data_IF_316617669511
#
_entry.id   IF_316617669511
#
_cell.length_a   1.000
_cell.length_b   1.000
_cell.length_c   1.000
_cell.angle_alpha   90.00
_cell.angle_beta   90.00
_cell.angle_gamma   90.00
#
_symmetry.space_group_name_H-M   'P 1'
#
loop_
_entity.id
_entity.type
_entity.pdbx_description
1 polymer ?
#
# COMPACT_ATOMS: atom_id res chain seq x y z
N UNK A 1 2.99 -0.57 -23.19
CA UNK A 1 3.92 -1.48 -22.44
C UNK A 1 3.45 -3.03 -22.28
N UNK A 2 4.33 -3.87 -22.49
CA UNK A 2 3.72 -5.54 -22.41
C UNK A 2 3.53 -5.86 -20.70
N UNK A 3 2.16 -6.65 -21.13
CA UNK A 3 1.94 -7.11 -19.18
C UNK A 3 3.23 -7.61 -18.88
N UNK A 4 3.37 -7.74 -17.57
CA UNK A 4 4.25 -7.81 -16.75
C UNK A 4 3.26 -8.75 -15.51
N UNK A 5 4.22 -9.89 -15.31
CA UNK A 5 4.04 -10.72 -13.67
C UNK A 5 4.82 -10.15 -12.79
N UNK A 6 4.26 -9.72 -11.51
CA UNK A 6 4.30 -9.24 -10.17
C UNK A 6 4.05 -9.95 -9.18
N UNK A 7 4.82 -10.82 -8.07
CA UNK A 7 4.13 -11.54 -7.22
C UNK A 7 2.96 -12.65 -7.25
N UNK A 8 2.95 -12.95 -8.71
CA UNK A 8 2.06 -13.80 -9.30
C UNK A 8 0.36 -13.10 -9.78
N UNK A 9 0.72 -12.05 -9.80
CA UNK A 9 -0.36 -11.15 -9.97
C UNK A 9 0.13 -10.56 -12.00
N UNK A 10 -0.81 -10.82 -12.63
CA UNK A 10 -0.29 -10.44 -14.16
C UNK A 10 -1.06 -8.87 -14.15
N UNK A 11 0.37 -7.74 -14.26
CA UNK A 11 -0.16 -5.72 -14.51
C UNK A 11 -0.28 -5.96 -16.45
N UNK A 12 -0.77 -4.90 -16.42
CA UNK A 12 -1.13 -4.33 -17.53
C UNK A 12 0.51 -3.20 -17.80
N UNK A 13 1.03 -2.91 -16.86
CA UNK A 13 2.62 -1.86 -16.81
C UNK A 13 2.79 -1.86 -15.17
N UNK A 14 4.38 -1.83 -15.11
CA UNK A 14 5.02 -1.89 -13.57
C UNK A 14 4.18 -0.52 -12.35
N UNK A 15 2.94 0.01 -13.38
CA UNK A 15 3.04 1.40 -12.83
C UNK A 15 1.67 1.13 -11.92
N UNK A 16 1.54 1.38 -10.46
CA UNK A 16 0.22 0.97 -9.78
C UNK A 16 0.03 2.42 -8.82
N UNK A 17 -1.08 2.44 -8.03
CA UNK A 17 -1.57 3.56 -7.51
C UNK A 17 -1.20 2.78 -5.84
N UNK A 18 -0.94 3.74 -4.87
CA UNK A 18 -0.82 3.12 -4.14
C UNK A 18 -1.83 3.21 -2.84
N UNK A 19 -2.10 2.36 -1.59
CA UNK A 19 -3.66 1.88 -1.28
C UNK A 19 -4.07 2.89 -0.63
N UNK A 20 -4.91 3.27 -0.71
CA UNK A 20 -6.15 4.70 -0.27
C UNK A 20 -5.60 5.74 -1.00
N UNK A 21 -4.78 6.01 -1.76
CA UNK A 21 -4.56 7.12 -2.72
C UNK A 21 -5.67 7.21 -3.92
N UNK A 22 -6.28 6.45 -4.52
CA UNK A 22 -7.16 6.72 -5.80
C UNK A 22 -8.54 5.94 -4.57
N UNK A 23 -8.72 5.92 -3.17
CA UNK A 23 -10.30 5.10 -3.15
C UNK A 23 -10.12 3.95 -2.62
N UNK A 24 -11.22 3.80 -3.72
CA UNK A 24 -11.56 2.34 -4.60
C UNK A 24 -11.59 2.45 -6.08
N UNK A 25 -10.89 3.67 -6.64
CA UNK A 25 -10.63 3.92 -7.99
C UNK A 25 -11.90 4.43 -8.57
N UNK A 26 -12.97 3.71 -8.79
CA UNK A 26 -14.28 4.65 -9.34
C UNK A 26 -14.23 6.30 -9.15
N UNK A 27 -14.30 6.16 -8.37
CA UNK A 27 -14.31 8.30 -7.83
C UNK A 27 -12.70 8.86 -8.51
N UNK A 28 -11.77 8.08 -9.61
CA UNK A 28 -11.04 8.50 -10.31
C UNK A 28 -11.08 8.31 -11.88
N UNK A 29 -12.34 7.50 -12.03
CA UNK A 29 -12.52 7.52 -13.07
C UNK A 29 -13.39 9.19 -13.94
N UNK A 30 -13.45 9.84 -13.63
CA UNK A 30 -13.96 11.29 -13.68
C UNK A 30 -12.64 11.73 -14.27
N UNK A 31 -11.33 11.71 -13.63
CA UNK A 31 -9.96 12.29 -13.87
C UNK A 31 -9.08 11.54 -14.74
N UNK A 32 -9.14 10.24 -14.46
CA UNK A 32 -8.07 9.66 -15.22
C UNK A 32 -8.75 8.54 -16.04
N UNK A 33 -8.17 7.61 -17.23
CA UNK A 33 -8.66 6.48 -17.74
C UNK A 33 -7.99 4.92 -16.72
N UNK A 34 -8.71 4.92 -16.24
CA UNK A 34 -8.39 3.53 -15.48
C UNK A 34 -8.21 2.09 -16.43
N UNK A 35 -8.28 2.18 -17.16
CA UNK A 35 -7.70 1.23 -17.98
C UNK A 35 -6.18 1.53 -18.48
N UNK A 36 -5.45 2.43 -17.79
CA UNK A 36 -4.33 3.15 -18.54
C UNK A 36 -3.29 2.27 -17.49
N UNK A 37 -4.03 2.42 -15.85
CA UNK A 37 -3.17 1.64 -14.69
C UNK A 37 -2.61 0.29 -14.89
N UNK A 38 -1.40 0.31 -14.58
CA UNK A 38 -0.81 -1.32 -14.28
C UNK A 38 -1.93 -1.78 -13.62
N UNK A 39 -2.03 -1.51 -12.30
CA UNK A 39 -3.13 -2.62 -11.48
C UNK A 39 -3.79 -1.02 -10.62
N UNK A 40 -4.79 -1.65 -10.04
CA UNK A 40 -5.51 -0.53 -9.24
C UNK A 40 -5.28 -1.42 -7.59
N UNK A 41 -4.59 -0.54 -6.79
CA UNK A 41 -4.54 -0.98 -5.50
C UNK A 41 -5.55 -0.17 -4.78
N UNK A 42 -6.61 -0.96 -3.99
CA UNK A 42 -7.76 -0.83 -3.14
C UNK A 42 -7.30 0.11 -2.20
N UNK A 43 -7.89 1.26 -1.75
CA UNK A 43 -7.92 1.64 0.00
C UNK A 43 -8.30 0.31 0.70
N UNK A 44 -7.34 0.12 1.68
CA UNK A 44 -6.94 -0.46 3.15
C UNK A 44 -8.31 -0.94 3.42
N UNK A 45 -9.13 -2.21 3.81
CA UNK A 45 -10.45 -2.87 3.60
C UNK A 45 -10.17 -3.48 5.44
N UNK A 46 -10.88 -3.26 6.02
CA UNK A 46 -11.57 -3.87 7.54
C UNK A 46 -12.48 -5.02 6.91
N UNK A 47 -13.39 -5.59 7.93
CA UNK A 47 -14.22 -6.52 8.10
C UNK A 47 -15.67 -5.67 8.70
N UNK A 48 -15.18 -4.96 9.21
CA UNK A 48 -16.39 -3.91 9.59
C UNK A 48 -15.59 -2.48 9.54
N UNK A 49 -16.82 -1.95 9.18
CA UNK A 49 -16.50 -0.09 8.55
C UNK A 49 -15.59 0.13 9.98
N UNK A 50 -14.99 1.13 9.72
CA UNK A 50 -13.72 2.03 10.54
C UNK A 50 -14.10 3.65 9.82
N UNK A 51 -14.49 4.06 11.49
CA UNK A 51 -14.66 5.87 11.21
C UNK A 51 -13.15 6.73 10.53
N UNK A 52 -12.01 5.80 11.65
CA UNK A 52 -10.66 6.74 11.08
C UNK A 52 -10.58 7.72 12.41
N UNK A 53 -9.51 7.97 12.02
CA UNK A 53 -9.02 8.83 13.15
C UNK A 53 -9.39 10.37 13.28
N UNK A 54 -9.69 11.16 14.42
CA UNK A 54 -10.58 12.33 14.86
C UNK A 54 -9.51 13.01 13.45
N UNK A 55 -10.09 14.46 13.30
CA UNK A 55 -9.42 15.26 12.42
C UNK A 55 -8.62 16.71 13.22
N UNK A 56 -7.73 17.24 12.67
CA UNK A 56 -7.20 17.23 11.63
C UNK A 56 -6.35 15.53 11.37
N UNK A 57 -6.60 15.22 10.16
CA UNK A 57 -6.35 13.84 9.44
C UNK A 57 -4.78 14.03 8.45
N UNK A 58 -4.72 15.25 7.96
CA UNK A 58 -3.42 15.82 7.24
C UNK A 58 -3.24 17.14 7.35
N UNK A 59 -1.65 17.11 7.47
CA UNK A 59 -0.69 18.10 7.05
C UNK A 59 -0.18 18.51 6.23
N UNK A 60 0.39 19.19 5.48
CA UNK A 60 1.08 19.38 4.50
C UNK A 60 2.59 19.71 4.99
N UNK A 61 3.79 19.22 4.27
CA UNK A 61 5.24 19.49 4.81
C UNK A 61 5.62 19.98 3.32
N UNK A 62 7.10 20.95 3.82
CA UNK A 62 7.89 21.20 2.59
C UNK A 62 7.56 20.36 1.53
N UNK A 63 8.27 19.40 1.71
CA UNK A 63 8.14 18.31 0.59
C UNK A 63 7.49 17.02 0.71
N UNK A 64 6.27 17.13 1.15
CA UNK A 64 5.39 15.66 1.35
C UNK A 64 4.41 16.35 2.31
N UNK A 65 3.82 15.07 2.86
CA UNK A 65 2.40 15.14 3.48
C UNK A 65 2.47 14.06 5.33
N UNK A 66 2.39 14.69 6.06
CA UNK A 66 1.80 13.79 7.42
C UNK A 66 -0.39 13.67 7.07
N UNK A 67 -0.26 12.23 7.50
CA UNK A 67 -1.14 11.62 7.48
C UNK A 67 -1.47 10.86 8.62
N UNK A 68 -2.80 10.60 9.45
CA UNK A 68 -3.29 10.18 10.18
C UNK A 68 -4.52 9.40 10.04
N UNK A 69 -4.95 9.28 8.64
CA UNK A 69 -6.15 8.45 8.47
C UNK A 69 -6.81 7.88 9.33
N UNK A 70 -6.46 6.91 10.15
CA UNK A 70 -6.90 5.97 11.11
C UNK A 70 -7.62 4.94 10.37
N UNK A 71 -7.29 4.12 9.03
CA UNK A 71 -7.42 3.03 8.17
C UNK A 71 -9.49 3.22 8.00
N UNK A 72 -9.64 4.84 7.40
CA UNK A 72 -11.11 4.71 7.32
C UNK A 72 -11.42 4.14 6.59
N UNK A 73 -12.26 3.01 5.92
CA UNK A 73 -13.09 2.58 5.37
C UNK A 73 -14.67 2.10 5.64
N UNK A 74 -15.34 1.53 4.69
CA UNK A 74 -16.53 1.02 4.91
C UNK A 74 -16.84 0.06 5.15
N UNK A 75 -16.05 -0.89 5.21
CA UNK A 75 -15.93 -2.53 5.29
C UNK A 75 -16.30 -2.95 4.02
N UNK A 76 -15.73 -4.51 3.97
CA UNK A 76 -15.35 -5.21 2.85
C UNK A 76 -16.83 -5.66 1.70
N UNK A 77 -17.68 -6.09 2.86
CA UNK A 77 -19.21 -5.79 2.15
C UNK A 77 -19.73 -5.05 1.27
N UNK A 78 -18.96 -3.36 2.11
CA UNK A 78 -19.69 -2.35 0.79
C UNK A 78 -18.58 -2.39 -0.33
N UNK A 79 -17.62 -2.76 -0.53
CA UNK A 79 -16.70 -3.19 -1.79
C UNK A 79 -16.70 -3.74 -2.69
N UNK A 80 -17.41 -5.31 -2.11
CA UNK A 80 -18.35 -6.29 -2.76
C UNK A 80 -19.65 -5.67 -3.16
N UNK A 81 -20.34 -4.91 -2.72
CA UNK A 81 -21.51 -4.87 -2.94
C UNK A 81 -21.62 -3.61 -4.04
N UNK A 82 -20.87 -2.65 -3.81
CA UNK A 82 -20.94 -1.05 -4.31
C UNK A 82 -19.62 -0.87 -5.25
N UNK A 83 -18.97 -0.44 -4.53
CA UNK A 83 -17.80 0.08 -5.51
C UNK A 83 -16.70 -0.85 -6.65
N UNK A 84 -16.49 -2.66 -6.19
CA UNK A 84 -16.21 -3.16 -7.15
C UNK A 84 -17.48 -3.35 -8.45
N UNK A 85 -18.68 -2.90 -8.46
CA UNK A 85 -19.54 -3.13 -9.81
C UNK A 85 -19.44 -1.74 -10.55
N UNK A 86 -19.06 -0.98 -10.39
CA UNK A 86 -18.59 0.41 -10.73
C UNK A 86 -16.68 0.20 -11.17
N UNK A 87 -16.14 -0.80 -11.11
CA UNK A 87 -14.87 -1.31 -11.44
C UNK A 87 -14.87 -2.40 -12.72
N UNK A 88 -15.84 -3.08 -12.58
CA UNK A 88 -15.80 -4.31 -13.13
C UNK A 88 -15.84 -4.28 -15.14
N UNK A 89 -15.84 -2.58 -15.63
CA UNK A 89 -15.88 -2.48 -17.20
C UNK A 89 -14.57 -1.65 -17.19
N UNK A 90 -13.55 -1.65 -16.09
CA UNK A 90 -12.32 -0.89 -16.67
C UNK A 90 -11.11 -2.10 -17.04
N UNK A 91 -11.42 -3.27 -17.17
CA UNK A 91 -9.99 -4.34 -17.30
C UNK A 91 -8.71 -3.83 -16.52
N UNK A 92 -9.60 -3.72 -15.71
CA UNK A 92 -7.79 -3.12 -14.68
C UNK A 92 -7.24 -3.90 -13.69
N UNK A 93 -6.57 -4.99 -13.63
CA UNK A 93 -6.55 -5.49 -12.53
C UNK A 93 -6.72 -5.18 -10.96
N UNK A 94 -7.35 -5.61 -10.28
CA UNK A 94 -7.57 -5.07 -8.63
C UNK A 94 -6.51 -6.11 -7.43
N UNK A 95 -5.96 -5.27 -6.93
CA UNK A 95 -4.98 -5.70 -5.71
C UNK A 95 -5.88 -5.08 -4.65
N UNK A 96 -6.48 -6.24 -3.57
CA UNK A 96 -7.46 -5.26 -2.77
C UNK A 96 -6.54 -5.60 -1.57
N UNK A 97 -6.33 -4.48 -1.10
CA UNK A 97 -5.52 -4.04 0.13
C UNK A 97 -6.28 -4.11 1.50
N UNK A 98 -5.90 -5.11 2.23
CA UNK A 98 -6.77 -5.83 3.50
C UNK A 98 -6.15 -5.70 4.69
N UNK A 99 -6.35 -5.54 6.41
CA UNK A 99 -5.91 -5.21 7.34
C UNK A 99 -6.75 -6.21 8.47
N UNK A 100 -6.80 -6.64 9.16
CA UNK A 100 -7.07 -7.04 10.68
C UNK A 100 -6.63 -7.93 11.67
N UNK A 101 -7.66 -9.30 12.28
CA UNK A 101 -6.83 -10.21 12.44
C UNK A 101 -6.53 -11.39 11.70
N UNK A 102 -5.56 -12.59 11.69
CA UNK A 102 -5.43 -13.45 11.04
C UNK A 102 -6.88 -14.09 10.58
N UNK A 103 -7.74 -14.32 10.81
CA UNK A 103 -9.78 -14.78 10.88
C UNK A 103 -10.02 -13.97 9.67
N UNK A 104 -10.07 -12.42 9.97
CA UNK A 104 -10.80 -11.17 9.17
C UNK A 104 -9.99 -11.34 7.89
N UNK A 105 -8.37 -11.61 8.07
CA UNK A 105 -8.12 -11.08 6.54
C UNK A 105 -8.50 -12.46 5.93
N UNK A 106 -8.32 -13.91 6.45
CA UNK A 106 -9.17 -15.13 5.81
C UNK A 106 -10.22 -14.93 5.15
N UNK A 107 -10.96 -14.31 5.89
CA UNK A 107 -12.17 -13.97 5.88
C UNK A 107 -12.43 -13.15 4.13
N UNK A 108 -11.59 -11.96 4.51
CA UNK A 108 -11.73 -11.31 3.11
C UNK A 108 -11.50 -11.65 2.06
N UNK A 109 -10.18 -12.44 1.81
CA UNK A 109 -9.29 -13.00 0.92
C UNK A 109 -9.87 -13.96 0.13
N UNK A 110 -11.12 -15.03 1.01
CA UNK A 110 -11.90 -16.25 0.29
C UNK A 110 -13.05 -15.02 -0.17
N UNK A 111 -13.43 -14.28 0.13
CA UNK A 111 -14.36 -13.26 -0.33
C UNK A 111 -14.22 -12.33 -1.28
N UNK A 112 -13.27 -12.00 -1.48
CA UNK A 112 -12.47 -11.23 -2.63
C UNK A 112 -11.95 -12.35 -4.24
N UNK A 113 -11.73 -13.11 -3.70
CA UNK A 113 -11.27 -14.48 -4.78
C UNK A 113 -12.67 -14.83 -5.35
N UNK A 114 -13.74 -14.46 -5.38
CA UNK A 114 -15.20 -15.12 -6.02
C UNK A 114 -15.39 -13.63 -7.18
N UNK A 115 -14.30 -12.39 -6.83
CA UNK A 115 -14.83 -11.35 -7.69
C UNK A 115 -13.44 -11.79 -8.90
N UNK A 116 -14.16 -11.55 -10.12
CA UNK A 116 -13.02 -11.91 -11.41
C UNK A 116 -11.87 -10.78 -11.80
N UNK A 117 -12.15 -9.52 -11.23
CA UNK A 117 -11.30 -8.59 -11.18
C UNK A 117 -10.15 -8.40 -10.25
N UNK A 118 -10.42 -9.12 -9.40
CA UNK A 118 -9.58 -9.25 -8.42
C UNK A 118 -8.47 -10.16 -8.27
N UNK A 119 -7.20 -9.65 -8.70
CA UNK A 119 -5.65 -10.30 -9.02
C UNK A 119 -5.09 -10.85 -7.85
N UNK A 120 -5.03 -10.32 -7.10
CA UNK A 120 -4.48 -10.38 -5.79
C UNK A 120 -4.76 -10.06 -4.04
N UNK A 121 -4.65 -9.89 -3.44
CA UNK A 121 -4.50 -9.15 -2.10
C UNK A 121 -3.35 -8.72 -1.51
N UNK A 122 -3.49 -7.50 -0.98
CA UNK A 122 -2.33 -6.77 -0.81
C UNK A 122 -2.31 -6.80 0.87
N UNK A 123 -1.81 -7.41 1.59
CA UNK A 123 -2.17 -7.54 3.53
C UNK A 123 -1.10 -6.27 3.82
N UNK A 124 -2.13 -5.39 4.74
CA UNK A 124 -1.30 -4.09 4.95
C UNK A 124 -1.16 -4.55 6.76
N UNK A 125 0.49 -4.47 6.54
CA UNK A 125 1.21 -4.67 7.61
C UNK A 125 1.77 -3.70 8.65
N UNK A 126 0.57 -2.55 8.43
CA UNK A 126 0.78 -1.03 8.80
C UNK A 126 0.85 -1.55 10.82
N UNK A 127 1.92 -0.58 11.15
CA UNK A 127 2.03 -0.41 13.06
C UNK A 127 1.85 0.99 12.94
N UNK A 128 1.18 1.11 13.95
CA UNK A 128 1.20 2.75 14.66
C UNK A 128 2.45 2.81 15.04
N UNK A 129 3.40 4.41 15.52
CA UNK A 129 3.84 4.12 17.00
C UNK A 129 3.96 3.90 18.34
N UNK A 130 2.43 4.07 18.69
CA UNK A 130 2.28 3.60 19.71
C UNK A 130 2.04 1.81 20.03
N UNK A 131 1.23 1.03 19.01
CA UNK A 131 1.13 -0.33 19.06
C UNK A 131 2.70 -0.84 18.80
N UNK A 132 3.42 -0.09 18.22
CA UNK A 132 5.14 -1.08 17.89
C UNK A 132 5.72 -0.75 19.49
N UNK A 133 5.61 0.22 20.30
CA UNK A 133 6.16 0.97 21.28
C UNK A 133 5.88 -0.50 22.16
N UNK A 134 4.24 -0.55 22.51
CA UNK A 134 3.55 -2.08 23.08
C UNK A 134 4.24 -3.28 22.97
N UNK A 135 4.24 -3.92 21.62
CA UNK A 135 4.65 -4.76 21.09
C UNK A 135 5.87 -5.20 21.07
N UNK A 136 6.86 -4.40 20.49
CA UNK A 136 8.52 -4.49 20.15
C UNK A 136 8.22 -5.68 18.96
N UNK A 137 9.54 -5.65 18.82
CA UNK A 137 10.20 -6.07 17.21
C UNK A 137 9.38 -7.56 17.24
N UNK A 138 9.50 -8.22 17.61
CA UNK A 138 9.59 -9.97 17.94
C UNK A 138 7.85 -9.71 17.38
N UNK A 139 7.06 -9.45 18.85
CA UNK A 139 5.86 -9.81 18.64
C UNK A 139 5.00 -8.85 17.07
N UNK A 140 5.93 -7.83 16.86
CA UNK A 140 4.87 -7.42 15.51
C UNK A 140 5.45 -8.44 14.01
N UNK A 141 6.61 -9.09 14.12
CA UNK A 141 7.19 -10.00 13.01
C UNK A 141 5.67 -11.15 13.26
N UNK A 142 6.04 -11.50 14.84
CA UNK A 142 4.93 -12.77 14.76
C UNK A 142 3.53 -12.48 14.31
N UNK A 143 2.59 -11.28 14.39
CA UNK A 143 1.58 -10.54 14.09
C UNK A 143 1.91 -10.75 12.58
N UNK A 144 2.95 -10.21 11.55
CA UNK A 144 2.83 -10.23 10.24
C UNK A 144 2.76 -11.57 9.62
N UNK A 145 3.78 -12.59 10.48
CA UNK A 145 4.02 -13.99 9.81
C UNK A 145 2.28 -14.72 9.95
N UNK A 146 1.60 -14.15 10.91
CA UNK A 146 0.15 -15.00 11.24
C UNK A 146 -0.92 -14.46 10.04
N UNK A 147 -1.01 -12.99 9.85
CA UNK A 147 -2.10 -12.16 8.86
C UNK A 147 -1.32 -12.78 7.05
N UNK A 148 -0.16 -13.05 6.81
CA UNK A 148 0.18 -13.50 5.88
C UNK A 148 -0.23 -14.47 5.51
N UNK A 149 0.16 -15.72 6.42
CA UNK A 149 -0.10 -17.34 6.26
C UNK A 149 -1.81 -17.14 6.23
N UNK A 150 -2.46 -16.19 7.00
CA UNK A 150 -3.81 -16.28 7.12
C UNK A 150 -4.72 -15.84 5.46
N UNK A 151 -3.72 -15.13 4.81
CA UNK A 151 -3.84 -14.60 3.74
C UNK A 151 -3.31 -15.63 2.54
N UNK A 152 -2.49 -16.10 2.45
CA UNK A 152 -1.33 -17.69 1.41
C UNK A 152 -2.33 -18.68 1.68
N UNK A 153 -3.04 -19.03 2.87
CA UNK A 153 -3.78 -19.81 2.63
C UNK A 153 -5.02 -20.10 1.59
N UNK A 154 -4.90 -18.63 1.26
CA UNK A 154 -6.16 -18.32 0.40
C UNK A 154 -6.05 -18.64 -1.20
N UNK A 155 -6.97 -18.65 -2.25
CA UNK A 155 -6.56 -18.34 -3.68
C UNK A 155 -6.04 -17.39 -4.49
N UNK A 156 -5.72 -16.42 -3.54
CA UNK A 156 -5.78 -15.24 -4.53
C UNK A 156 -4.02 -15.01 -4.31
N UNK A 157 -3.03 -14.67 -5.14
CA UNK A 157 -1.69 -13.99 -4.74
C UNK A 157 -1.75 -12.68 -3.42
N UNK A 158 -0.88 -13.17 -2.35
CA UNK A 158 -0.76 -12.30 -1.38
C UNK A 158 1.12 -11.62 -1.76
N UNK A 159 0.47 -10.31 -1.55
CA UNK A 159 1.31 -9.14 -1.43
C UNK A 159 1.44 -8.46 -0.01
N UNK A 160 2.84 -8.23 0.40
CA UNK A 160 2.79 -7.84 1.92
C UNK A 160 3.21 -6.08 2.10
N UNK A 161 2.60 -4.97 2.05
CA UNK A 161 2.65 -3.53 2.71
C UNK A 161 3.91 -3.34 3.98
N UNK A 162 4.68 -3.36 3.97
CA UNK A 162 5.58 -3.27 4.57
C UNK A 162 5.65 -2.09 5.83
N UNK A 163 6.11 -2.17 6.76
CA UNK A 163 6.14 -0.84 8.02
C UNK A 163 7.39 -0.65 7.62
N UNK A 164 8.35 0.58 7.26
CA UNK A 164 9.46 1.34 7.24
C UNK A 164 10.13 1.43 8.89
N UNK A 165 8.90 1.15 9.47
CA UNK A 165 9.11 1.77 10.62
C UNK A 165 9.43 0.53 12.14
N UNK A 166 8.86 0.16 12.00
CA UNK A 166 8.41 -1.59 12.92
C UNK A 166 9.42 -2.09 13.02
N UNK A 167 10.66 -2.14 13.19
CA UNK A 167 12.01 -2.75 13.42
C UNK A 167 12.95 -2.57 11.79
N UNK A 168 13.21 -3.89 11.55
CA UNK A 168 14.23 -3.76 10.39
C UNK A 168 13.19 -4.60 9.10
N UNK A 169 13.02 -3.65 8.38
CA UNK A 169 12.03 -3.95 7.26
C UNK A 169 12.61 -5.26 6.26
N UNK A 170 14.00 -5.65 6.60
CA UNK A 170 14.59 -6.98 5.79
C UNK A 170 13.69 -8.23 6.51
N UNK A 171 13.38 -7.73 7.95
CA UNK A 171 13.11 -9.00 8.76
C UNK A 171 11.99 -9.11 8.60
N UNK A 172 11.10 -7.94 8.58
CA UNK A 172 9.55 -8.02 7.95
C UNK A 172 9.32 -9.06 6.81
N UNK A 173 10.61 -8.23 5.82
CA UNK A 173 10.14 -8.48 4.15
C UNK A 173 10.54 -10.84 4.39
N UNK A 174 11.59 -10.84 5.24
CA UNK A 174 11.73 -12.03 5.25
C UNK A 174 10.61 -12.83 5.58
N UNK A 175 10.17 -12.91 6.86
CA UNK A 175 8.95 -13.03 7.80
C UNK A 175 7.79 -13.05 6.84
N UNK A 176 7.38 -12.50 5.81
CA UNK A 176 6.41 -12.17 4.90
C UNK A 176 6.60 -13.18 3.84
N UNK A 177 7.93 -13.16 3.21
CA UNK A 177 8.36 -14.41 2.39
C UNK A 177 8.23 -15.88 2.75
N UNK A 178 8.35 -16.11 3.85
CA UNK A 178 8.38 -17.53 4.88
C UNK A 178 6.97 -17.44 5.23
N UNK A 179 6.20 -16.70 5.25
CA UNK A 179 4.66 -16.69 5.75
C UNK A 179 3.89 -17.28 4.57
N UNK A 180 4.03 -16.62 2.95
CA UNK A 180 3.86 -17.33 1.67
C UNK A 180 3.50 -16.13 1.16
N UNK A 181 3.87 -14.56 1.39
CA UNK A 181 4.11 -14.06 0.03
C UNK A 181 4.62 -14.10 -0.87
N UNK A 182 4.05 -13.41 -1.99
CA UNK A 182 4.54 -13.68 -3.40
C UNK A 182 5.69 -12.40 -3.90
N UNK A 183 4.98 -11.17 -2.67
CA UNK A 183 5.58 -9.62 -3.63
C UNK A 183 5.91 -9.13 -2.04
N UNK A 184 6.80 -8.22 -1.72
CA UNK A 184 6.83 -7.21 -0.59
C UNK A 184 6.32 -5.92 -1.25
N UNK A 185 5.94 -5.00 -0.66
CA UNK A 185 5.77 -3.54 -1.05
C UNK A 185 7.01 -2.43 -0.16
N UNK A 186 7.50 -1.81 -0.45
CA UNK A 186 8.54 -1.10 0.20
C UNK A 186 8.42 0.57 -0.20
N UNK A 187 7.79 1.26 0.40
CA UNK A 187 6.88 0.48 1.80
C UNK A 187 6.13 1.60 2.40
N UNK A 188 5.52 1.58 3.18
CA UNK A 188 4.55 2.21 4.21
C UNK A 188 4.87 4.02 4.44
N UNK A 189 4.47 4.35 4.95
CA UNK A 189 4.66 5.65 5.85
C UNK A 189 5.37 5.57 6.74
N UNK A 190 6.36 6.42 6.85
CA UNK A 190 7.58 6.62 7.89
C UNK A 190 7.05 7.60 8.87
N UNK A 191 7.18 7.11 10.84
CA UNK A 191 6.57 7.87 11.80
C UNK A 191 6.76 9.35 11.89
N UNK A 192 6.29 10.37 12.20
CA UNK A 192 6.96 11.83 11.77
C UNK A 192 5.53 12.45 12.66
N UNK A 193 5.82 13.32 12.97
CA UNK A 193 4.62 14.57 13.64
C UNK A 193 5.26 16.16 13.37
N UNK A 194 4.17 16.59 13.50
CA UNK A 194 4.32 18.49 13.46
C UNK A 194 3.39 19.03 14.43
N UNK A 195 4.10 19.72 14.89
CA UNK A 195 3.85 20.55 16.28
C UNK A 195 3.41 22.10 15.90
N UNK A 196 2.56 22.48 16.63
CA UNK A 196 1.89 23.95 17.25
C UNK A 196 2.99 24.50 18.30
N UNK A 197 2.88 26.14 18.10
CA UNK A 197 3.94 26.20 18.96
C UNK A 197 3.68 25.84 20.59
N UNK A 198 2.33 25.40 20.96
CA UNK A 198 2.62 25.23 22.65
C UNK A 198 2.96 23.75 22.72
N UNK A 199 2.84 22.84 21.85
CA UNK A 199 3.39 21.52 21.70
C UNK A 199 2.43 20.77 21.16
N UNK A 200 1.26 21.06 20.74
CA UNK A 200 0.03 20.44 20.68
C UNK A 200 0.29 19.88 19.24
N UNK A 201 -0.15 18.03 18.84
CA UNK A 201 -0.44 18.32 17.53
C UNK A 201 -1.18 18.89 16.42
N UNK A 202 -0.40 18.88 15.21
CA UNK A 202 -1.10 19.69 13.83
C UNK A 202 -2.34 18.93 13.59
N UNK A 203 -1.92 16.79 13.77
CA UNK A 203 -3.10 16.42 13.56
C UNK A 203 -3.94 15.59 14.67
N UNK A 204 -4.81 15.11 14.33
CA UNK A 204 -6.17 14.28 14.85
C UNK A 204 -4.70 13.38 16.04
N UNK A 205 -3.71 13.23 15.61
CA UNK A 205 -2.97 12.36 16.50
C UNK A 205 -1.98 12.65 16.70
N UNK A 206 -0.76 12.26 17.71
CA UNK A 206 0.78 12.85 18.41
C UNK A 206 1.44 12.36 17.09
N UNK A 207 1.06 11.38 16.68
CA UNK A 207 2.48 10.80 15.26
C UNK A 207 1.24 10.44 14.14
N UNK A 208 1.76 10.90 13.44
CA UNK A 208 1.22 10.57 11.82
C UNK A 208 2.13 9.79 10.88
N UNK A 209 1.70 9.29 9.48
CA UNK A 209 2.43 9.03 8.57
C UNK A 209 2.97 10.04 7.82
N UNK A 210 4.42 10.31 7.91
CA UNK A 210 5.24 11.08 6.66
C UNK A 210 5.31 10.63 4.65
N UNK A 211 4.59 11.14 3.97
CA UNK A 211 5.01 10.53 2.67
C UNK A 211 5.23 11.71 1.54
N UNK A 212 5.54 11.65 0.51
CA UNK A 212 6.12 12.19 -0.76
C UNK A 212 7.47 12.58 -0.85
N UNK A 213 7.57 13.32 -1.65
CA UNK A 213 9.44 13.89 -2.39
C UNK A 213 10.35 13.00 -1.33
N UNK A 214 10.14 13.38 0.10
CA UNK A 214 10.77 14.11 1.49
C UNK A 214 11.46 12.38 1.44
N UNK A 215 10.36 11.46 1.28
CA UNK A 215 10.64 9.91 2.01
C UNK A 215 11.39 9.02 0.75
N UNK A 216 11.33 9.44 -0.57
CA UNK A 216 12.16 9.01 -1.47
C UNK A 216 13.35 8.48 -1.39
N UNK A 217 14.34 8.79 -0.80
CA UNK A 217 16.33 8.17 -0.89
C UNK A 217 15.69 7.14 0.45
N UNK A 218 14.76 7.53 1.27
CA UNK A 218 14.95 6.14 2.66
C UNK A 218 14.24 4.61 1.58
N UNK A 219 13.08 5.30 0.85
CA UNK A 219 12.64 4.60 0.46
C UNK A 219 13.19 3.50 -0.59
N UNK A 220 13.87 4.14 -1.67
CA UNK A 220 14.40 3.54 -2.38
C UNK A 220 15.70 2.63 -1.41
N UNK A 221 16.53 3.40 -0.37
CA UNK A 221 17.05 2.68 0.15
C UNK A 221 16.88 1.24 1.01
N UNK A 222 15.72 1.63 1.33
CA UNK A 222 15.17 -0.05 2.08
C UNK A 222 14.76 -1.09 0.94
N UNK A 223 14.06 -0.60 -0.28
CA UNK A 223 13.65 -1.44 -1.52
C UNK A 223 14.97 -2.19 -2.01
N UNK A 224 16.57 -1.54 -2.08
CA UNK A 224 17.48 -2.07 -2.22
C UNK A 224 17.81 -3.37 -1.17
N UNK A 225 17.49 -2.46 -0.27
CA UNK A 225 17.90 -3.78 1.29
C UNK A 225 17.12 -4.96 1.09
N UNK A 226 16.14 -4.52 1.12
CA UNK A 226 14.74 -5.82 0.71
C UNK A 226 15.46 -6.81 -0.59
N UNK A 227 15.22 -6.29 -1.96
CA UNK A 227 15.55 -6.77 -2.52
C UNK A 227 16.86 -7.47 -3.06
N UNK A 228 17.91 -7.12 -2.12
CA UNK A 228 19.08 -8.34 -2.29
C UNK A 228 18.73 -9.66 -0.94
N UNK A 229 17.70 -9.43 -0.04
CA UNK A 229 18.06 -10.29 0.95
C UNK A 229 16.44 -11.54 0.72
N UNK A 230 15.62 -11.18 -0.20
CA UNK A 230 14.42 -12.26 -0.35
C UNK A 230 14.22 -12.20 -1.88
N UNK A 231 13.78 -13.82 -2.05
CA UNK A 231 13.22 -14.14 -3.49
C UNK A 231 12.14 -13.69 -4.22
N UNK A 232 11.21 -13.18 -3.39
CA UNK A 232 10.13 -12.76 -4.26
C UNK A 232 9.86 -11.28 -4.61
N UNK A 233 8.96 -11.01 -5.54
CA UNK A 233 9.18 -10.13 -5.88
C UNK A 233 8.81 -8.91 -4.76
N UNK A 234 9.77 -7.32 -5.58
CA UNK A 234 9.76 -6.30 -4.64
C UNK A 234 9.38 -5.19 -5.46
N UNK A 235 8.13 -4.68 -4.81
CA UNK A 235 7.36 -3.21 -5.44
C UNK A 235 7.49 -1.99 -4.60
N UNK A 236 8.56 -1.27 -5.23
CA UNK A 236 9.01 0.15 -4.84
C UNK A 236 7.49 1.14 -4.63
N UNK A 237 8.07 1.67 -3.25
CA UNK A 237 6.66 2.32 -3.06
C UNK A 237 7.50 3.83 -2.22
N UNK A 238 6.71 5.20 -2.13
CA UNK A 238 7.78 6.49 -1.29
C UNK A 238 8.03 7.34 -2.49
N UNK A 239 7.52 8.67 -2.61
CA UNK A 239 7.70 10.08 -2.94
C UNK A 239 7.86 9.75 -4.60
N UNK A 240 6.94 8.78 -5.05
CA UNK A 240 7.57 8.45 -6.83
C UNK A 240 6.67 10.07 -7.54
N UNK A 241 7.15 11.15 -8.11
CA UNK A 241 6.47 12.21 -8.84
C UNK A 241 7.33 12.31 -10.49
N UNK A 242 7.79 11.21 -11.28
CA UNK A 242 8.19 11.56 -12.39
C UNK A 242 9.05 10.06 -12.77
N UNK A 243 9.20 9.76 -14.09
CA UNK A 243 9.50 8.71 -15.06
C UNK A 243 11.02 8.36 -14.15
N UNK A 244 12.03 9.15 -13.95
CA UNK A 244 13.50 9.42 -13.19
C UNK A 244 13.14 8.65 -11.60
N UNK A 245 12.50 8.97 -10.98
CA UNK A 245 12.20 8.29 -10.01
C UNK A 245 11.34 6.54 -9.93
N UNK A 246 11.03 6.37 -10.97
CA UNK A 246 10.49 4.94 -11.13
C UNK A 246 11.50 4.35 -11.59
N UNK A 247 12.84 4.85 -12.61
CA UNK A 247 14.10 4.08 -13.10
C UNK A 247 15.06 3.91 -11.93
N UNK A 248 14.99 4.86 -11.12
CA UNK A 248 15.87 4.53 -9.67
C UNK A 248 15.26 3.61 -8.61
N UNK A 249 13.88 3.05 -8.31
CA UNK A 249 13.34 1.84 -8.12
C UNK A 249 13.63 0.99 -8.60
N UNK A 250 14.02 0.62 -10.19
CA UNK A 250 13.81 -0.32 -10.93
C UNK A 250 15.53 -0.80 -10.77
N UNK A 251 16.19 0.58 -10.36
CA UNK A 251 17.76 0.01 -10.30
C UNK A 251 18.00 -0.88 -9.14
N UNK A 252 17.08 -0.06 -8.36
CA UNK A 252 17.20 -0.67 -7.02
C UNK A 252 16.46 -1.89 -6.53
N UNK A 253 15.95 -2.66 -7.35
CA UNK A 253 15.86 -4.49 -7.69
C UNK A 253 14.15 -4.06 -7.36
N UNK A 254 13.40 -2.92 -7.93
CA UNK A 254 12.12 -3.09 -7.89
C UNK A 254 11.68 -4.21 -8.91
N UNK A 255 10.36 -4.67 -9.42
CA UNK A 255 10.09 -5.01 -10.25
C UNK A 255 8.80 -4.64 -10.97
N UNK A 256 7.86 -3.72 -9.73
CA UNK A 256 7.00 -2.86 -9.91
C UNK A 256 7.00 -1.62 -8.81
N UNK A 257 6.42 -0.20 -9.27
CA UNK A 257 6.16 0.53 -8.17
C UNK A 257 4.77 1.16 -7.98
N UNK A 258 4.78 1.52 -6.79
CA UNK A 258 2.92 2.21 -6.24
C UNK A 258 3.64 3.53 -6.47
N UNK A 259 2.35 4.40 -6.64
CA UNK A 259 2.81 6.08 -6.84
C UNK A 259 1.54 6.37 -5.63
N UNK A 260 1.61 7.31 -4.70
CA UNK A 260 0.95 7.74 -3.70
C UNK A 260 0.90 9.10 -3.67
N UNK A 261 1.27 9.85 -2.50
CA UNK A 261 0.99 11.33 -2.69
C UNK A 261 1.04 11.93 -3.60
N UNK A 262 1.93 12.05 -4.60
CA UNK A 262 1.26 12.62 -5.95
C UNK A 262 0.28 12.46 -6.85
N UNK A 263 -0.52 11.59 -6.59
CA UNK A 263 -2.25 11.74 -7.04
C UNK A 263 -3.13 12.51 -6.12
N UNK A 264 -2.20 13.01 -5.19
CA UNK A 264 -3.54 14.55 -4.37
C UNK A 264 -3.20 15.44 -5.25
N UNK A 265 -2.06 15.38 -5.47
CA UNK A 265 -1.54 16.86 -6.60
C UNK A 265 -2.21 17.07 -7.54
N UNK A 266 -2.37 15.90 -8.69
CA UNK A 266 -2.21 15.75 -9.55
C UNK A 266 -2.80 14.21 -10.27
N UNK A 267 -4.17 14.13 -9.95
CA UNK A 267 -4.23 12.67 -10.20
C UNK A 267 -3.70 11.99 -11.38
N UNK A 268 -3.70 12.93 -12.60
CA UNK A 268 -2.95 12.14 -13.66
C UNK A 268 -1.82 11.59 -13.74
N UNK A 269 -1.20 11.96 -12.44
CA UNK A 269 0.53 11.66 -12.74
C UNK A 269 1.22 10.62 -12.90
N UNK A 270 0.20 9.12 -12.80
CA UNK A 270 0.67 7.87 -13.16
C UNK A 270 0.47 7.71 -14.73
N UNK A 271 -0.47 8.53 -15.05
CA UNK A 271 -0.85 8.32 -17.41
C UNK A 271 0.64 8.92 -17.42
N UNK A 272 1.18 10.36 -17.09
CA UNK A 272 1.98 10.56 -17.62
C UNK A 272 3.38 10.29 -17.19
N UNK A 273 3.44 9.50 -16.03
CA UNK A 273 4.47 8.85 -15.59
C UNK A 273 4.72 7.93 -16.79
N UNK A 274 3.51 6.96 -16.92
CA UNK A 274 3.63 6.07 -18.15
C UNK A 274 3.70 6.35 -19.86
N UNK A 275 3.68 7.68 -19.90
CA UNK A 275 3.95 8.00 -21.14
C UNK A 275 5.38 8.78 -21.57
N UNK A 276 6.27 8.93 -20.43
CA UNK A 276 7.82 9.13 -20.03
C UNK A 276 8.58 7.96 -20.08
N UNK A 277 8.12 7.21 -19.96
CA UNK A 277 8.91 5.86 -19.73
C UNK A 277 9.74 5.26 -20.56
#
# INVERSE_FOLDING_TARGET
>A
MDNITVGGVTLHSPLLNAAGTMGFGSSYADYIDLHRLGGLVTRTMTVKPRRGAEAPRLWETPSGLLNCVGMQNPGYEKFTQVFYKGLVGYDVPIIASVTGTPEEIRRMADALAELPAVAGVEVNLHCTYEEYRTLGSKAYLEQCAQRIRAAADGRLPVWAKLSPCAGDIVDAARTAQNAGAQAVVCANTYWGMALQADGSSRLGSMVGGLSGPAIRPLSVFQTWRVAQEVAVDVVGCGGIVCAADVKEYMAAGAKAVEIGTANFTEPETIIRITEAL
#
